data_IF_688480020787
#
_entry.id   IF_688480020787
#
_cell.length_a   1.000
_cell.length_b   1.000
_cell.length_c   1.000
_cell.angle_alpha   90.00
_cell.angle_beta   90.00
_cell.angle_gamma   90.00
#
_symmetry.space_group_name_H-M   'P 1'
#
loop_
_entity.id
_entity.type
_entity.pdbx_description
1 polymer ?
#
# COMPACT_ATOMS: atom_id res chain seq x y z
N UNK A 1 53.87 -20.25 39.53
CA UNK A 1 52.41 -20.30 39.67
C UNK A 1 52.06 -19.09 38.94
N UNK A 2 51.86 -19.44 37.57
CA UNK A 2 51.15 -17.95 37.07
C UNK A 2 49.63 -17.90 37.11
N UNK A 3 48.73 -17.24 37.48
CA UNK A 3 47.31 -17.01 37.68
C UNK A 3 47.24 -16.40 36.31
N UNK A 4 46.49 -17.50 35.12
CA UNK A 4 45.85 -17.26 33.98
C UNK A 4 44.44 -16.48 34.30
N UNK A 5 43.96 -15.23 33.64
CA UNK A 5 43.27 -14.63 33.74
C UNK A 5 42.53 -14.60 32.59
N UNK A 6 41.10 -15.20 32.21
CA UNK A 6 41.01 -15.67 31.24
C UNK A 6 39.69 -14.77 31.09
N UNK A 7 39.80 -13.14 30.32
CA UNK A 7 38.85 -12.14 29.67
C UNK A 7 38.23 -12.52 28.97
N UNK A 8 36.27 -13.10 29.91
CA UNK A 8 35.29 -13.09 28.53
C UNK A 8 34.84 -11.52 27.94
N UNK A 9 34.85 -11.64 26.41
CA UNK A 9 34.66 -10.60 25.61
C UNK A 9 32.80 -11.50 25.42
N UNK A 10 32.27 -10.30 26.15
CA UNK A 10 30.56 -10.99 26.14
C UNK A 10 29.77 -9.64 24.76
N UNK A 11 30.11 -10.18 23.51
CA UNK A 11 29.69 -9.82 22.17
C UNK A 11 28.39 -9.25 22.19
N UNK A 12 28.26 -8.20 22.38
CA UNK A 12 26.60 -7.65 21.95
C UNK A 12 26.47 -8.02 20.87
N UNK A 13 25.18 -8.83 20.31
CA UNK A 13 24.77 -8.88 19.19
C UNK A 13 23.50 -7.81 19.29
N UNK A 14 23.63 -6.74 18.30
CA UNK A 14 22.87 -5.54 17.95
C UNK A 14 21.67 -6.19 17.06
N UNK A 15 20.87 -6.46 17.48
CA UNK A 15 19.68 -7.54 16.55
C UNK A 15 19.11 -5.80 16.15
N UNK A 16 19.71 -5.76 14.82
CA UNK A 16 18.93 -5.12 13.83
C UNK A 16 17.99 -5.26 13.89
N UNK A 17 16.69 -4.44 14.13
CA UNK A 17 15.49 -4.92 13.42
C UNK A 17 15.59 -5.02 11.91
N UNK A 18 15.19 -6.31 11.07
CA UNK A 18 15.03 -6.38 9.66
C UNK A 18 13.86 -5.82 10.10
N UNK A 19 13.45 -4.62 9.29
CA UNK A 19 12.28 -3.80 8.43
C UNK A 19 12.05 -5.14 7.08
N UNK A 20 11.44 -5.74 7.99
CA UNK A 20 10.22 -6.74 6.67
C UNK A 20 9.85 -5.98 5.92
N UNK A 21 10.25 -6.56 4.31
CA UNK A 21 9.94 -6.14 3.48
C UNK A 21 8.64 -4.80 3.51
N UNK A 22 8.38 -3.72 2.75
CA UNK A 22 8.34 -2.99 2.20
C UNK A 22 6.35 -3.35 2.43
N UNK A 23 5.82 -3.29 3.45
CA UNK A 23 4.30 -3.42 2.97
C UNK A 23 3.66 -2.26 1.79
N UNK A 24 3.41 -3.37 1.12
CA UNK A 24 2.79 -3.02 -0.25
C UNK A 24 1.73 -1.60 -0.21
N UNK A 25 0.68 -1.82 1.04
CA UNK A 25 -0.26 -0.90 0.80
C UNK A 25 0.20 0.27 2.37
N UNK A 26 1.25 -0.17 2.78
CA UNK A 26 1.18 0.65 4.05
C UNK A 26 2.65 1.59 4.50
N UNK A 27 2.81 3.17 4.41
CA UNK A 27 3.70 3.28 4.71
C UNK A 27 3.75 4.27 5.99
N UNK A 28 4.90 3.87 6.62
CA UNK A 28 4.94 4.64 8.32
C UNK A 28 6.45 6.05 7.79
N UNK A 29 5.74 6.90 8.08
CA UNK A 29 6.59 8.19 8.15
C UNK A 29 6.98 8.68 9.32
N UNK A 30 8.17 8.75 10.49
CA UNK A 30 8.69 8.56 11.30
C UNK A 30 8.16 9.99 12.04
N UNK A 31 7.59 10.87 11.25
CA UNK A 31 7.36 12.05 11.88
C UNK A 31 5.64 12.20 11.64
N UNK A 32 5.50 12.20 10.48
CA UNK A 32 4.38 12.36 9.70
C UNK A 32 2.75 11.59 9.89
N UNK A 33 3.21 10.28 10.34
CA UNK A 33 2.11 9.17 10.43
C UNK A 33 2.34 7.82 9.36
N UNK A 34 0.83 7.47 9.69
CA UNK A 34 0.81 6.21 8.66
C UNK A 34 -0.10 6.33 7.32
N UNK A 35 0.74 5.81 6.09
CA UNK A 35 -0.43 5.94 4.97
C UNK A 35 -1.02 4.46 4.95
N UNK A 36 -2.45 4.66 4.80
CA UNK A 36 -2.99 2.65 4.62
C UNK A 36 -4.10 3.01 3.63
N UNK A 37 -3.48 1.91 2.51
CA UNK A 37 -4.33 2.40 0.88
C UNK A 37 -4.94 0.71 1.41
N UNK A 38 -4.77 -0.36 2.35
CA UNK A 38 -5.55 -1.72 2.26
C UNK A 38 -7.12 -1.33 2.49
N UNK A 39 -7.85 -0.97 3.00
CA UNK A 39 -9.28 -0.39 2.46
C UNK A 39 -9.44 -0.17 1.25
N UNK A 40 -8.87 0.15 0.26
CA UNK A 40 -9.23 0.85 -0.98
C UNK A 40 -8.89 -0.29 -1.51
N UNK A 41 -8.37 -1.64 -1.71
CA UNK A 41 -7.90 -2.65 -2.65
C UNK A 41 -9.22 -3.59 -2.42
N UNK A 42 -9.39 -4.48 -3.44
CA UNK A 42 -10.46 -4.91 -3.49
C UNK A 42 -9.46 -6.45 -3.56
N UNK A 43 -9.98 -7.65 -2.65
CA UNK A 43 -9.86 -8.50 -2.38
C UNK A 43 -10.38 -10.26 -3.43
N UNK A 44 -11.48 -9.86 -4.21
CA UNK A 44 -11.85 -10.56 -5.24
C UNK A 44 -11.50 -10.86 -6.24
N UNK A 45 -9.95 -10.54 -6.15
CA UNK A 45 -9.55 -10.62 -7.44
C UNK A 45 -9.45 -9.90 -8.77
N UNK A 46 -10.42 -8.57 -8.24
CA UNK A 46 -10.69 -7.97 -9.67
C UNK A 46 -10.57 -6.46 -9.02
N UNK A 47 -10.00 -5.40 -10.02
CA UNK A 47 -9.26 -4.27 -9.83
C UNK A 47 -10.48 -3.31 -9.17
N UNK A 48 -10.08 -2.07 -7.99
CA UNK A 48 -10.87 -1.59 -7.26
C UNK A 48 -11.21 -0.87 -8.27
N UNK A 49 -10.27 0.36 -9.18
CA UNK A 49 -10.99 0.76 -10.57
C UNK A 49 -10.62 0.49 -11.61
N UNK A 50 -11.59 -0.11 -12.53
CA UNK A 50 -11.75 -0.55 -13.64
C UNK A 50 -11.98 0.07 -14.55
N UNK A 51 -11.09 0.30 -15.51
CA UNK A 51 -11.09 0.72 -16.80
C UNK A 51 -11.69 2.42 -16.91
N UNK A 52 -10.70 2.95 -16.43
CA UNK A 52 -10.38 4.13 -16.07
C UNK A 52 -9.64 4.74 -17.34
N UNK A 53 -10.90 6.01 -18.50
CA UNK A 53 -10.39 6.42 -19.12
C UNK A 53 -9.71 7.49 -19.23
N UNK A 54 -8.37 7.82 -20.05
CA UNK A 54 -7.57 8.75 -19.25
C UNK A 54 -7.83 9.79 -20.04
N UNK A 55 -7.48 11.33 -18.70
CA UNK A 55 -8.15 12.78 -19.28
C UNK A 55 -7.30 13.15 -20.68
N UNK A 56 -6.41 13.09 -21.09
CA UNK A 56 -5.67 12.92 -21.98
C UNK A 56 -6.01 12.86 -22.81
N UNK A 57 -7.18 11.77 -23.72
CA UNK A 57 -7.29 11.60 -24.73
C UNK A 57 -6.10 10.10 -24.63
N UNK A 58 -6.21 8.79 -24.94
CA UNK A 58 -5.84 7.87 -25.42
C UNK A 58 -6.41 6.58 -26.34
N UNK A 59 -6.35 5.66 -26.97
CA UNK A 59 -7.06 4.51 -27.08
C UNK A 59 -6.76 3.21 -25.75
N UNK A 60 -6.55 3.28 -24.90
CA UNK A 60 -6.48 2.72 -23.67
C UNK A 60 -7.15 3.06 -22.31
N UNK A 61 -7.85 1.98 -21.79
CA UNK A 61 -8.00 2.34 -20.48
C UNK A 61 -7.48 1.45 -19.60
N UNK A 62 -7.61 2.00 -18.26
CA UNK A 62 -6.35 2.07 -17.63
C UNK A 62 -7.45 1.45 -16.10
N UNK A 63 -7.08 -0.22 -15.55
CA UNK A 63 -7.39 -0.66 -14.05
C UNK A 63 -6.30 -0.71 -13.16
N UNK A 64 -6.43 -0.26 -12.05
CA UNK A 64 -5.76 -0.58 -11.13
C UNK A 64 -6.31 -0.88 -9.42
N UNK A 65 -5.82 -1.71 -9.11
CA UNK A 65 -6.20 -2.15 -7.57
C UNK A 65 -4.78 -2.04 -6.52
N UNK A 66 -4.95 -1.04 -5.55
CA UNK A 66 -4.02 -0.93 -4.64
C UNK A 66 -3.94 -2.30 -3.71
N UNK A 67 -3.09 -2.40 -3.37
CA UNK A 67 -2.70 -3.46 -2.31
C UNK A 67 -2.70 -5.12 -2.71
N UNK A 68 -3.45 -5.64 -3.80
CA UNK A 68 -4.41 -6.92 -3.80
C UNK A 68 -3.68 -7.15 -5.27
N UNK A 69 -3.14 -8.32 -5.85
CA UNK A 69 -3.39 -8.29 -7.43
C UNK A 69 -4.25 -8.81 -7.83
N UNK A 70 -4.70 -8.27 -9.17
CA UNK A 70 -6.20 -9.11 -9.69
C UNK A 70 -5.88 -9.37 -11.57
N UNK A 71 -6.69 -9.63 -11.61
CA UNK A 71 -6.75 -10.76 -13.29
C UNK A 71 -7.74 -10.06 -14.01
N UNK A 72 -7.47 -9.62 -15.01
CA UNK A 72 -8.85 -9.58 -15.92
C UNK A 72 -8.50 -9.57 -17.89
N UNK A 73 -7.36 -9.83 -18.04
CA UNK A 73 -6.76 -10.27 -19.29
C UNK A 73 -5.70 -10.74 -19.53
N UNK A 74 -5.52 -11.58 -20.85
CA UNK A 74 -4.41 -12.60 -20.89
C UNK A 74 -3.10 -11.67 -20.40
N UNK A 75 -2.69 -10.71 -20.36
CA UNK A 75 -1.47 -10.29 -20.32
C UNK A 75 -1.65 -9.23 -18.97
N UNK A 76 -2.67 -9.72 -18.35
CA UNK A 76 -2.70 -8.68 -16.84
C UNK A 76 -3.05 -9.45 -15.72
N UNK A 77 -1.88 -10.67 -15.69
CA UNK A 77 -2.55 -11.94 -14.59
C UNK A 77 -1.57 -11.41 -13.01
N UNK A 78 -2.28 -11.16 -11.88
CA UNK A 78 -1.78 -11.05 -10.62
C UNK A 78 -1.04 -9.86 -10.66
N UNK A 79 -1.90 -8.69 -11.35
CA UNK A 79 -1.24 -7.21 -11.39
C UNK A 79 -1.27 -6.46 -10.67
N UNK A 80 -0.88 -5.60 -10.14
CA UNK A 80 -1.16 -3.96 -9.73
C UNK A 80 -1.98 -3.07 -10.69
N UNK A 81 -1.69 -2.84 -11.68
CA UNK A 81 -1.69 -1.62 -12.79
C UNK A 81 -2.04 -2.29 -14.19
N UNK A 82 -3.25 -2.66 -14.84
CA UNK A 82 -3.52 -3.02 -16.00
C UNK A 82 -3.70 -1.89 -17.30
N UNK A 83 -2.94 -2.03 -18.71
CA UNK A 83 -3.47 -1.05 -19.44
C UNK A 83 -4.41 -2.18 -20.26
N UNK A 84 -5.61 -1.92 -21.03
CA UNK A 84 -6.41 -2.17 -21.89
C UNK A 84 -6.71 -1.47 -23.05
N UNK A 85 -6.47 -1.75 -24.43
CA UNK A 85 -7.06 -1.19 -25.52
C UNK A 85 -8.47 -0.80 -25.67
N UNK A 86 -8.91 0.24 -25.87
CA UNK A 86 -10.56 0.73 -26.06
C UNK A 86 -11.32 -0.95 -26.40
N UNK A 87 -10.85 -1.00 -27.63
CA UNK A 87 -11.49 -2.87 -28.55
C UNK A 87 -11.05 -3.77 -27.67
N UNK A 88 -10.58 -3.89 -26.10
CA UNK A 88 -10.34 -4.99 -25.54
C UNK A 88 -9.48 -5.95 -26.00
N UNK A 89 -8.72 -5.64 -27.13
CA UNK A 89 -7.68 -6.96 -27.73
C UNK A 89 -6.61 -6.81 -27.32
N UNK A 90 -5.92 -5.36 -27.01
CA UNK A 90 -4.59 -5.95 -26.49
C UNK A 90 -4.91 -5.20 -25.00
N UNK A 91 -3.58 -6.01 -24.36
CA UNK A 91 -3.53 -5.46 -22.88
C UNK A 91 -2.07 -5.64 -22.48
N UNK A 92 -1.51 -4.75 -21.75
CA UNK A 92 -0.13 -4.63 -20.96
C UNK A 92 -0.12 -4.64 -19.26
N UNK A 93 0.56 -4.99 -18.65
CA UNK A 93 0.93 -5.25 -17.16
C UNK A 93 2.12 -3.95 -17.32
N UNK A 94 1.44 -3.05 -16.35
CA UNK A 94 2.12 -1.72 -16.44
C UNK A 94 3.08 -2.16 -14.66
N UNK A 95 2.35 -2.77 -14.09
CA UNK A 95 2.91 -3.03 -13.06
C UNK A 95 2.10 -3.86 -11.53
N UNK A 96 3.04 -4.47 -10.64
CA UNK A 96 2.61 -5.56 -9.88
C UNK A 96 2.91 -5.40 -8.56
N UNK A 97 2.17 -5.73 -7.52
CA UNK A 97 2.36 -5.55 -5.94
C UNK A 97 4.02 -5.65 -5.69
N UNK A 98 4.09 -6.78 -5.68
CA UNK A 98 6.18 -7.01 -5.52
C UNK A 98 6.92 -5.58 -6.10
N UNK A 99 7.01 -4.76 -6.75
CA UNK A 99 7.54 -3.58 -7.55
C UNK A 99 6.99 -2.50 -7.14
N UNK A 100 6.41 -2.26 -5.91
CA UNK A 100 5.90 -0.96 -4.69
C UNK A 100 7.09 -0.47 -4.57
N UNK A 101 6.92 0.83 -4.68
CA UNK A 101 7.95 1.92 -4.06
C UNK A 101 7.48 3.30 -3.66
N UNK A 102 7.47 3.05 -2.34
CA UNK A 102 6.95 4.39 -1.94
C UNK A 102 7.90 5.48 -2.19
N UNK A 103 7.06 6.73 -2.80
CA UNK A 103 8.05 7.97 -2.29
C UNK A 103 6.80 8.75 -1.05
N UNK A 104 7.86 9.36 0.02
CA UNK A 104 6.73 10.14 0.58
C UNK A 104 6.49 11.57 0.89
N UNK A 105 6.90 11.86 -0.56
CA UNK A 105 7.18 13.52 -0.97
C UNK A 105 7.83 14.46 0.04
N UNK A 106 8.64 15.27 -0.16
CA UNK A 106 9.66 15.94 0.82
C UNK A 106 9.59 17.34 -0.42
N UNK A 107 9.45 18.58 0.51
CA UNK A 107 9.37 19.95 0.06
C UNK A 107 8.26 19.66 -1.43
N UNK A 108 8.65 20.18 -2.17
CA UNK A 108 7.36 20.33 -3.15
C UNK A 108 6.89 19.33 -3.97
N UNK A 109 7.51 18.17 -3.34
CA UNK A 109 7.18 16.52 -3.99
C UNK A 109 6.17 15.88 -3.84
N UNK A 110 4.72 15.71 -4.31
CA UNK A 110 3.62 14.63 -3.62
C UNK A 110 3.96 13.80 -2.86
N UNK A 111 3.29 13.11 -2.24
CA UNK A 111 3.33 11.67 -1.82
C UNK A 111 3.04 11.00 -2.83
N UNK A 112 3.39 9.69 -3.28
CA UNK A 112 3.42 9.45 -4.22
C UNK A 112 3.32 7.16 -3.81
N UNK A 113 2.67 6.80 -4.37
CA UNK A 113 3.28 5.27 -4.78
C UNK A 113 3.70 4.65 -5.96
N UNK A 114 4.94 3.94 -6.36
CA UNK A 114 4.67 3.45 -8.25
C UNK A 114 4.88 2.10 -8.17
N UNK A 115 4.66 1.48 -8.92
CA UNK A 115 4.48 0.00 -9.66
C UNK A 115 5.30 -0.17 -10.74
N UNK A 116 5.80 -1.12 -11.20
CA UNK A 116 6.44 -1.28 -12.49
C UNK A 116 6.77 -2.11 -13.26
N UNK A 117 6.36 -2.62 -14.56
CA UNK A 117 6.55 -4.29 -15.27
C UNK A 117 7.91 -4.14 -16.06
N UNK A 118 9.12 -4.59 -16.13
CA UNK A 118 9.99 -4.14 -17.20
C UNK A 118 10.61 -2.47 -16.75
N UNK A 119 10.34 -1.69 -18.60
CA UNK A 119 10.57 -0.29 -18.65
C UNK A 119 9.10 0.52 -17.97
N UNK A 120 8.05 -0.25 -18.13
CA UNK A 120 6.94 0.52 -17.23
C UNK A 120 6.69 1.20 -16.23
N UNK A 121 6.49 2.32 -15.65
CA UNK A 121 6.36 2.76 -14.56
C UNK A 121 5.49 3.13 -14.29
N UNK A 122 4.25 3.21 -13.39
CA UNK A 122 2.84 3.89 -12.69
C UNK A 122 3.68 4.56 -11.90
N UNK A 123 2.63 5.65 -11.44
CA UNK A 123 3.29 6.69 -10.67
C UNK A 123 1.28 7.14 -9.88
N UNK A 124 1.15 6.60 -8.91
CA UNK A 124 0.44 7.50 -8.58
C UNK A 124 0.19 8.07 -7.26
N UNK A 125 -0.15 9.52 -7.68
CA UNK A 125 0.16 10.91 -7.01
C UNK A 125 -1.07 10.44 -5.65
N UNK A 126 -0.64 10.28 -4.78
CA UNK A 126 -1.82 10.66 -3.29
C UNK A 126 -2.21 12.05 -2.83
N UNK A 127 -3.60 11.94 -3.51
CA UNK A 127 -4.13 13.66 -2.98
C UNK A 127 -5.05 13.30 -2.02
N UNK A 128 -4.89 13.84 -1.12
CA UNK A 128 -5.25 14.20 0.52
C UNK A 128 -6.65 14.66 0.15
N UNK A 129 -7.94 13.92 0.68
CA UNK A 129 -9.16 14.50 0.71
C UNK A 129 -9.76 14.07 2.03
N UNK A 130 -10.40 14.97 2.90
CA UNK A 130 -11.38 15.57 3.88
C UNK A 130 -12.62 14.65 3.57
N UNK A 131 -13.12 14.75 2.72
CA UNK A 131 -14.39 13.84 2.05
C UNK A 131 -14.41 12.62 1.82
N UNK A 132 -15.65 11.50 2.20
CA UNK A 132 -15.86 9.93 2.11
C UNK A 132 -15.58 10.19 0.62
N UNK A 133 -14.86 10.04 -0.32
CA UNK A 133 -14.66 9.91 -1.95
C UNK A 133 -13.67 8.98 -2.17
N UNK A 134 -13.31 8.30 -2.81
CA UNK A 134 -12.60 7.14 -3.03
C UNK A 134 -12.75 6.87 -5.18
N UNK A 135 -11.88 8.03 -5.47
CA UNK A 135 -11.66 8.30 -6.78
C UNK A 135 -10.19 8.10 -7.32
N UNK A 136 -10.35 7.49 -8.75
CA UNK A 136 -8.79 7.40 -9.49
C UNK A 136 -9.24 8.18 -10.68
N UNK A 137 -8.37 9.06 -10.51
CA UNK A 137 -8.00 9.95 -12.75
C UNK A 137 -7.10 8.83 -13.22
N UNK A 138 -7.25 8.91 -14.33
CA UNK A 138 -6.14 8.13 -15.07
C UNK A 138 -5.29 9.31 -15.85
N UNK A 139 -4.52 9.89 -15.65
CA UNK A 139 -3.91 10.41 -16.79
C UNK A 139 -2.98 9.92 -17.78
N UNK A 140 -2.69 8.37 -18.21
CA UNK A 140 -2.63 7.92 -19.08
C UNK A 140 -1.04 7.49 -18.81
N UNK A 141 -0.43 7.61 -20.27
CA UNK A 141 0.89 7.85 -19.99
C UNK A 141 1.67 9.19 -20.66
N UNK A 142 2.12 10.03 -19.33
CA UNK A 142 2.95 11.02 -19.59
C UNK A 142 4.10 10.83 -20.45
N UNK A 143 4.77 10.20 -20.78
CA UNK A 143 5.83 10.55 -21.20
C UNK A 143 6.08 8.39 -21.75
N UNK A 144 7.10 8.06 -22.50
CA UNK A 144 7.49 6.90 -22.82
C UNK A 144 7.46 6.53 -21.57
N UNK A 145 6.66 5.26 -21.82
CA UNK A 145 6.37 3.96 -20.74
C UNK A 145 6.18 4.33 -19.12
N UNK A 146 5.88 5.65 -18.88
CA UNK A 146 5.98 6.59 -17.64
C UNK A 146 4.37 6.93 -17.54
N UNK A 147 3.46 6.13 -16.72
CA UNK A 147 2.32 6.46 -16.64
C UNK A 147 2.09 7.12 -15.29
N UNK A 148 0.99 8.02 -15.51
CA UNK A 148 0.50 8.84 -13.81
C UNK A 148 -1.06 8.63 -13.97
N UNK A 149 -1.60 8.42 -12.18
CA UNK A 149 -2.61 8.42 -12.08
C UNK A 149 -2.87 9.07 -10.46
N UNK A 150 -4.00 9.75 -10.56
CA UNK A 150 -4.38 10.60 -9.22
C UNK A 150 -5.05 9.46 -8.55
N UNK A 151 -4.87 9.47 -6.94
CA UNK A 151 -5.84 8.52 -6.05
C UNK A 151 -6.55 9.74 -5.05
N UNK A 152 -7.35 10.26 -5.36
CA UNK A 152 -8.20 11.34 -3.93
C UNK A 152 -8.61 10.39 -3.32
N UNK A 153 -8.27 10.25 -1.74
CA UNK A 153 -9.52 9.33 -1.01
C UNK A 153 -8.56 10.24 0.83
N UNK A 154 -9.79 10.02 1.38
CA UNK A 154 -9.10 9.84 3.05
C UNK A 154 -8.28 9.07 2.92
N UNK A 155 -8.01 8.09 2.49
CA UNK A 155 -6.48 7.21 3.23
C UNK A 155 -5.27 7.49 2.36
N UNK A 156 -5.29 8.68 1.48
CA UNK A 156 -4.23 9.58 1.21
C UNK A 156 -3.88 10.48 2.16
N UNK A 157 -4.48 10.78 3.22
CA UNK A 157 -4.13 11.54 4.61
C UNK A 157 -3.04 10.78 5.08
N UNK A 158 -2.01 11.13 5.77
CA UNK A 158 -1.51 10.58 6.84
C UNK A 158 -2.74 10.33 8.21
N UNK A 159 -2.45 9.48 8.59
CA UNK A 159 -3.21 8.57 9.62
C UNK A 159 -5.21 8.95 9.15
N UNK A 160 -5.14 9.08 7.90
CA UNK A 160 -6.31 9.20 7.69
C UNK A 160 -7.38 7.99 7.05
N UNK A 161 -6.80 6.97 6.58
CA UNK A 161 -7.38 5.72 7.02
C UNK A 161 -6.85 5.15 8.24
N UNK A 162 -7.90 5.72 9.72
CA UNK A 162 -7.65 4.93 10.36
C UNK A 162 -8.35 3.55 10.29
N UNK A 163 -7.75 2.63 9.80
CA UNK A 163 -8.26 1.08 10.29
C UNK A 163 -8.59 1.17 12.24
N UNK A 164 -9.83 1.29 12.40
CA UNK A 164 -9.99 0.87 14.02
C UNK A 164 -9.19 -0.06 14.43
N UNK A 165 -8.24 0.35 15.69
CA UNK A 165 -7.50 -0.45 16.23
C UNK A 165 -7.96 -1.64 16.51
N UNK A 166 -7.21 -2.54 15.41
CA UNK A 166 -7.34 -3.91 16.20
C UNK A 166 -7.13 -3.58 17.87
N UNK A 167 -8.24 -3.96 18.63
CA UNK A 167 -8.12 -3.64 20.47
C UNK A 167 -6.97 -4.35 20.78
N UNK A 168 -5.87 -3.48 21.09
CA UNK A 168 -5.23 -4.15 22.48
C UNK A 168 -5.83 -4.21 23.09
N UNK A 169 -6.78 -6.34 23.37
CA UNK A 169 -7.06 -6.93 24.31
C UNK A 169 -5.95 -6.55 25.36
N UNK A 170 -5.94 -5.63 26.38
CA UNK A 170 -4.90 -5.55 27.50
C UNK A 170 -4.39 -6.90 27.92
N UNK A 171 -2.82 -6.90 28.74
CA UNK A 171 -2.48 -7.61 29.46
C UNK A 171 -3.30 -7.39 30.58
N UNK A 172 -3.73 -9.36 31.12
CA UNK A 172 -3.20 -9.43 32.33
C UNK A 172 -4.07 -8.71 33.41
N UNK A 173 -4.92 -9.19 34.40
CA UNK A 173 -5.45 -9.50 35.40
C UNK A 173 -5.80 -10.79 36.23
N UNK A 174 -5.25 -11.23 36.64
CA UNK A 174 -5.84 -12.75 38.31
C UNK A 174 -6.64 -11.31 38.85
N UNK A 175 -8.04 -11.91 39.36
CA UNK A 175 -8.56 -11.27 40.64
C UNK A 175 -9.98 -12.45 40.32
N UNK A 176 -10.00 -13.58 41.36
CA UNK A 176 -11.39 -13.98 41.99
C UNK A 176 -12.21 -13.12 42.67
N UNK A 177 -13.70 -13.50 42.50
CA UNK A 177 -14.84 -13.32 43.86
C UNK A 177 -15.46 -13.58 43.34
N UNK A 178 -16.72 -13.85 43.86
CA UNK A 178 -17.78 -15.16 43.95
C UNK A 178 -19.04 -14.16 44.85
N UNK A 179 -20.44 -14.89 44.53
CA UNK A 179 -21.64 -14.34 45.08
C UNK A 179 -22.49 -13.75 44.03
N UNK A 180 -23.75 -13.82 43.68
CA UNK A 180 -24.88 -14.88 44.45
C UNK A 180 -26.34 -13.78 44.07
N UNK A 181 -27.27 -14.96 44.17
CA UNK A 181 -28.86 -14.28 43.64
C UNK A 181 -29.23 -13.25 42.58
N UNK A 182 -30.12 -13.77 42.44
CA UNK A 182 -31.47 -14.12 41.90
C UNK A 182 -32.39 -12.91 42.77
N UNK A 183 -32.85 -12.45 42.09
CA UNK A 183 -34.45 -11.70 42.10
C UNK A 183 -34.46 -11.47 40.47
N UNK A 184 -35.74 -11.40 39.55
CA UNK A 184 -36.99 -11.92 39.87
C UNK A 184 -37.58 -12.74 38.75
#
# INVERSE_FOLDING_TARGET
MVMSWLTIFTSFVVLSSLITADDPCRYEHPTKGVIDLTSLGRTDGKPAYPDKIPSTGSNYKYSYNPCKPFTEQPNCIGVAVCQISMDGKLSFNLGTQDSVKWNPGSGLRSLAVSYSAGEKRVTVILQCTTDDTNELEALGEVSINNYRFVLTSKCACWDGCKNVPLETTTKSGIGGGSNGSRFE
#
